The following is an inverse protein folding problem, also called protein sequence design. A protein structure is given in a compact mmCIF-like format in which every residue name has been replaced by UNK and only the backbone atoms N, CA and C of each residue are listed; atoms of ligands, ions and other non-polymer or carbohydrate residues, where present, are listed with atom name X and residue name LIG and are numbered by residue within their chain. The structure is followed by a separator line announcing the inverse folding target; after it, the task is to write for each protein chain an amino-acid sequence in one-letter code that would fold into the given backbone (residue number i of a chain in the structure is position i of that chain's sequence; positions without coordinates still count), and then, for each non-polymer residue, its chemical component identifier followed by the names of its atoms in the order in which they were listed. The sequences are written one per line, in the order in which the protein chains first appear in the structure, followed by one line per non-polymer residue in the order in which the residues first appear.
data_IF_255371685281
#
_entry.id   IF_255371685281
#
_cell.length_a   1.000
_cell.length_b   1.000
_cell.length_c   1.000
_cell.angle_alpha   90.00
_cell.angle_beta   90.00
_cell.angle_gamma   90.00
#
_symmetry.space_group_name_H-M   'P 1'
#
loop_
_entity.id
_entity.type
_entity.pdbx_description
1 polymer ?
#
# COMPACT_ATOMS: atom_id res chain seq x y z
N UNK A 1 -9.39 -0.02 4.15
CA UNK A 1 -8.48 0.27 4.93
C UNK A 1 -6.68 0.00 4.20
N UNK A 2 -6.79 -1.18 3.86
CA UNK A 2 -5.19 -1.90 3.43
C UNK A 2 -4.70 -0.73 1.68
N UNK A 3 -5.82 -0.34 0.93
CA UNK A 3 -5.63 0.39 -0.16
C UNK A 3 -5.26 2.12 0.92
N UNK A 4 -6.06 2.24 1.17
CA UNK A 4 -5.68 3.98 1.75
C UNK A 4 -4.76 4.09 2.73
N UNK A 5 -3.75 2.87 3.66
CA UNK A 5 -3.24 3.22 4.28
C UNK A 5 -1.67 3.22 3.27
N UNK A 6 -1.85 2.35 1.98
CA UNK A 6 -0.71 2.05 1.31
C UNK A 6 -0.53 3.61 0.61
N UNK A 7 -1.79 4.05 0.33
CA UNK A 7 -2.01 5.36 -0.51
C UNK A 7 -1.40 6.21 0.21
N UNK A 8 -1.77 6.31 1.70
CA UNK A 8 -1.25 7.40 2.69
C UNK A 8 0.76 7.67 2.91
N UNK A 9 0.89 6.21 2.38
CA UNK A 9 2.40 5.40 2.89
C UNK A 9 3.29 6.16 1.54
N UNK A 10 2.59 5.96 0.35
CA UNK A 10 3.59 6.73 -0.65
C UNK A 10 3.34 8.03 -1.46
N UNK A 11 2.54 8.53 -0.62
CA UNK A 11 2.28 9.55 -0.68
C UNK A 11 3.12 11.19 -0.26
N UNK A 12 4.23 11.43 -0.55
CA UNK A 12 5.09 12.63 0.41
C UNK A 12 4.55 13.59 1.62
N UNK A 13 3.10 14.24 1.15
CA UNK A 13 1.99 14.91 1.71
C UNK A 13 1.45 14.16 2.65
N UNK A 14 1.36 13.26 2.82
CA UNK A 14 0.74 12.48 4.07
C UNK A 14 1.45 11.08 4.54
N UNK A 15 2.89 10.77 4.36
CA UNK A 15 3.48 10.06 4.84
C UNK A 15 4.76 10.33 5.72
N UNK A 16 4.87 11.53 6.02
CA UNK A 16 5.72 12.37 7.22
C UNK A 16 6.92 12.45 6.91
N UNK A 17 7.16 12.62 5.98
CA UNK A 17 8.50 12.81 5.33
C UNK A 17 9.41 11.16 4.82
N UNK A 18 8.46 10.56 4.96
CA UNK A 18 9.31 9.34 3.48
C UNK A 18 9.13 10.43 1.92
N UNK A 19 10.30 9.85 1.19
CA UNK A 19 10.22 10.31 0.06
C UNK A 19 9.15 9.92 -0.75
N UNK A 20 9.49 10.58 -2.24
CA UNK A 20 8.03 10.53 -3.04
C UNK A 20 7.63 8.85 -3.82
N UNK A 21 7.02 8.07 -3.76
CA UNK A 21 6.73 6.96 -4.08
C UNK A 21 7.99 6.27 -3.72
N UNK A 22 8.09 6.13 -1.67
CA UNK A 22 9.22 5.46 -1.30
C UNK A 22 10.58 4.83 -2.20
N UNK A 23 10.82 5.83 -2.86
CA UNK A 23 12.14 6.00 -4.12
C UNK A 23 13.25 5.88 -2.96
N UNK A 24 14.11 5.05 -2.88
CA UNK A 24 15.34 5.08 -2.16
C UNK A 24 16.82 5.59 -3.05
N UNK A 25 16.45 5.90 -4.16
CA UNK A 25 17.91 5.68 -5.30
C UNK A 25 17.26 6.94 -6.07
N UNK A 26 18.17 7.25 -6.84
CA UNK A 26 17.30 8.73 -8.11
C UNK A 26 16.32 9.01 -8.27
N UNK A 27 15.48 9.98 -7.77
CA UNK A 27 14.35 9.79 -7.80
C UNK A 27 13.77 10.08 -9.36
N UNK A 28 14.62 10.75 -10.60
CA UNK A 28 14.33 10.95 -11.82
C UNK A 28 14.63 9.50 -12.54
N UNK A 29 14.85 8.43 -12.04
CA UNK A 29 15.25 7.72 -12.32
C UNK A 29 14.10 5.98 -12.08
N UNK A 30 14.12 6.13 -10.82
CA UNK A 30 13.34 4.90 -10.09
C UNK A 30 11.67 5.72 -9.99
N UNK A 31 10.75 4.42 -10.68
CA UNK A 31 9.39 4.61 -10.66
C UNK A 31 8.52 3.64 -9.89
N UNK A 32 9.41 2.24 -9.87
CA UNK A 32 8.80 1.37 -9.52
C UNK A 32 7.42 1.20 -8.88
N UNK A 33 7.32 2.17 -7.66
CA UNK A 33 6.04 2.06 -6.41
C UNK A 33 5.43 2.87 -7.01
N UNK A 34 5.30 3.74 -8.02
CA UNK A 34 4.21 3.99 -9.22
C UNK A 34 3.15 3.17 -9.67
N UNK A 35 4.02 2.49 -10.19
CA UNK A 35 3.12 0.75 -10.59
C UNK A 35 2.44 0.32 -9.28
N UNK A 36 3.12 0.17 -8.40
CA UNK A 36 2.54 -0.66 -7.07
C UNK A 36 1.02 0.33 -6.50
N UNK A 37 1.44 1.69 -6.86
CA UNK A 37 0.09 2.40 -6.49
C UNK A 37 -0.87 2.20 -7.25
N UNK A 38 -1.09 2.47 -8.70
CA UNK A 38 -2.18 1.60 -9.71
C UNK A 38 -2.64 0.10 -9.66
N UNK A 39 -1.59 -0.50 -9.47
CA UNK A 39 -2.04 -2.01 -8.91
C UNK A 39 -2.77 -1.95 -7.49
N UNK A 40 -2.51 -1.41 -6.55
CA UNK A 40 -3.17 -1.40 -5.63
C UNK A 40 -4.98 -0.79 -5.51
N UNK A 41 -4.87 0.34 -5.93
CA UNK A 41 -5.63 0.55 -6.65
C UNK A 41 -7.15 -0.08 -7.30
N UNK A 42 -6.33 -0.74 -8.56
CA UNK A 42 -7.24 -1.70 -9.40
C UNK A 42 -7.70 -2.72 -8.66
N UNK A 43 -7.28 -3.67 -7.37
CA UNK A 43 -7.40 -4.49 -6.81
C UNK A 43 -8.69 -3.85 -5.38
N UNK A 44 -8.29 -2.98 -5.44
CA UNK A 44 -9.27 -2.21 -4.30
C UNK A 44 -10.82 -2.18 -4.96
N UNK A 45 -10.70 -1.76 -6.51
CA UNK A 45 -11.99 -1.27 -7.26
C UNK A 45 -12.54 -3.03 -7.57
N UNK A 46 -11.44 -4.07 -7.73
CA UNK A 46 -12.00 -5.79 -8.04
C UNK A 46 -12.71 -6.40 -7.14
N UNK A 47 -12.12 -5.84 -5.43
CA UNK A 47 -12.58 -6.30 -4.33
C UNK A 47 -13.92 -5.87 -4.40
N UNK A 48 -14.39 -4.53 -4.53
CA UNK A 48 -15.17 -3.45 -4.41
C UNK A 48 -16.66 -3.72 -5.22
N UNK A 49 -16.15 -4.41 -6.41
CA UNK A 49 -16.98 -5.58 -7.54
C UNK A 49 -17.25 -6.77 -6.78
N UNK A 50 -16.15 -7.52 -6.38
CA UNK A 50 -16.34 -8.93 -5.95
C UNK A 50 -17.53 -8.54 -4.47
N UNK A 51 -17.57 -7.58 -3.89
CA UNK A 51 -18.81 -7.19 -2.88
C UNK A 51 -19.88 -7.69 -2.91
N UNK A 52 -20.03 -7.65 -4.13
CA UNK A 52 -21.59 -7.70 -4.67
C UNK A 52 -22.63 -8.98 -3.83
N UNK A 53 -23.70 -8.65 -3.61
CA UNK A 53 -24.22 -10.06 -3.00
C UNK A 53 -24.40 -11.01 -4.23
N UNK A 54 -24.70 -12.31 -4.14
CA UNK A 54 -25.38 -12.81 -4.43
C UNK A 54 -26.61 -13.48 -4.50
N UNK A 55 -26.88 -13.20 -3.41
CA UNK A 55 -28.54 -13.63 -2.68
C UNK A 55 -29.88 -12.86 -3.64
N UNK A 56 -29.14 -11.67 -4.35
CA UNK A 56 -30.64 -11.15 -5.06
C UNK A 56 -30.59 -11.16 -6.23
N UNK A 57 -30.00 -12.66 -6.69
CA UNK A 57 -30.28 -13.04 -7.88
C UNK A 57 -30.73 -14.79 -7.70
N UNK A 58 -31.47 -15.21 -6.70
CA UNK A 58 -32.14 -16.41 -6.79
C UNK A 58 -32.99 -16.25 -7.99
N UNK A 59 -33.24 -17.88 -8.82
CA UNK A 59 -34.46 -18.27 -9.50
C UNK A 59 -34.94 -19.15 -8.65
N UNK A 60 -36.32 -19.06 -9.73
CA UNK A 60 -36.64 -20.19 -9.06
C UNK A 60 -36.80 -21.64 -9.95
N UNK A 61 -36.11 -22.64 -9.09
CA UNK A 61 -35.78 -24.27 -9.70
C UNK A 61 -36.81 -24.62 -9.63
N UNK A 62 -36.42 -26.53 -10.32
CA UNK A 62 -36.93 -27.41 -9.74
C UNK A 62 -38.87 -27.67 -9.97
N UNK A 63 -38.93 -26.78 -11.29
CA UNK A 63 -40.27 -26.66 -11.41
C UNK A 63 -41.55 -26.05 -10.43
N UNK A 64 -40.48 -25.44 -9.98
CA UNK A 64 -41.28 -24.38 -8.94
C UNK A 64 -41.58 -24.76 -7.54
N UNK A 65 -40.56 -25.60 -7.02
CA UNK A 65 -40.52 -26.21 -5.59
C UNK A 65 -39.05 -26.04 -5.50
N UNK A 66 -38.44 -24.79 -5.85
CA UNK A 66 -37.63 -24.28 -5.49
C UNK A 66 -37.72 -22.35 -5.31
N UNK A 67 -38.23 -22.42 -5.32
CA UNK A 67 -38.66 -20.73 -5.02
C UNK A 67 -37.86 -20.00 -4.42
N UNK A 68 -36.86 -20.64 -3.39
CA UNK A 68 -35.78 -20.02 -2.41
C UNK A 68 -34.84 -21.42 -2.44
N UNK A 69 -33.72 -20.65 -2.67
CA UNK A 69 -32.03 -21.16 -2.72
C UNK A 69 -31.15 -20.28 -2.21
N UNK A 70 -30.32 -21.09 -1.81
CA UNK A 70 -29.21 -20.47 -1.06
C UNK A 70 -28.22 -19.24 -1.66
N UNK A 71 -27.81 -20.16 -2.62
CA UNK A 71 -26.73 -19.91 -3.66
C UNK A 71 -25.52 -20.32 -3.06
N UNK A 72 -25.60 -21.25 -2.10
CA UNK A 72 -24.48 -21.07 -0.81
C UNK A 72 -22.75 -21.28 -1.47
N UNK A 73 -22.78 -22.26 -2.22
CA UNK A 73 -21.04 -22.40 -3.20
C UNK A 73 -20.70 -21.54 -4.52
N UNK A 74 -22.33 -21.04 -5.21
CA UNK A 74 -21.92 -19.69 -5.77
C UNK A 74 -21.02 -18.58 -5.21
N UNK A 75 -21.77 -18.22 -3.82
CA UNK A 75 -21.57 -17.47 -2.98
C UNK A 75 -19.97 -17.64 -2.09
N UNK A 76 -19.82 -18.42 -2.01
CA UNK A 76 -18.47 -19.18 -1.88
C UNK A 76 -17.21 -19.17 -2.92
N UNK A 77 -17.47 -18.95 -3.96
CA UNK A 77 -15.82 -19.49 -4.87
C UNK A 77 -16.02 -17.60 -5.55
N UNK A 78 -17.27 -16.91 -5.15
CA UNK A 78 -16.53 -15.91 -5.39
C UNK A 78 -16.31 -15.28 -4.11
N UNK A 79 -16.37 -15.83 -2.88
CA UNK A 79 -15.85 -14.58 -1.72
C UNK A 79 -14.08 -15.33 -1.88
N UNK A 80 -13.92 -16.89 -2.54
CA UNK A 80 -12.57 -17.24 -2.78
C UNK A 80 -11.88 -16.73 -3.54
N UNK A 81 -12.50 -15.95 -4.78
CA UNK A 81 -11.90 -15.27 -5.62
C UNK A 81 -11.56 -13.80 -4.49
N UNK A 82 -12.11 -13.35 -4.28
CA UNK A 82 -12.12 -12.19 -3.29
C UNK A 82 -10.86 -12.30 -1.78
N UNK A 83 -10.86 -13.54 -1.85
CA UNK A 83 -9.74 -13.48 -0.53
C UNK A 83 -8.29 -13.76 -1.45
N UNK A 84 -8.42 -14.26 -2.44
CA UNK A 84 -6.98 -14.06 -3.31
C UNK A 84 -6.61 -12.50 -4.30
N UNK A 85 -7.35 -11.57 -4.21
CA UNK A 85 -7.62 -10.03 -4.66
C UNK A 85 -6.96 -9.87 -3.34
N UNK A 86 -7.52 -9.79 -2.26
CA UNK A 86 -7.56 -8.82 -0.95
C UNK A 86 -5.91 -9.47 -0.65
N UNK A 87 -5.35 -11.05 -1.28
CA UNK A 87 -3.98 -11.45 -0.68
C UNK A 87 -3.23 -11.04 -1.56
N UNK A 88 -3.02 -10.51 -2.46
CA UNK A 88 -2.35 -9.20 -3.58
C UNK A 88 -1.97 -8.47 -2.73
N UNK A 89 -3.48 -7.33 -2.60
CA UNK A 89 -3.32 -6.02 -2.29
C UNK A 89 -2.24 -6.38 -0.93
N UNK A 90 -2.03 -7.14 -0.01
CA UNK A 90 -2.12 -7.38 1.69
C UNK A 90 -0.34 -7.55 1.43
N UNK A 91 0.02 -8.40 0.27
CA UNK A 91 1.25 -8.66 -0.25
C UNK A 91 1.97 -7.35 -0.74
N UNK A 92 1.14 -6.49 -1.63
CA UNK A 92 1.91 -5.33 -1.90
C UNK A 92 1.82 -4.13 -1.06
N UNK A 93 0.99 -3.98 0.26
CA UNK A 93 1.06 -3.47 1.49
C UNK A 93 2.04 -3.72 2.20
N UNK A 94 2.05 -4.79 2.53
CA UNK A 94 3.72 -5.51 3.39
C UNK A 94 5.13 -4.92 2.63
N UNK A 95 4.91 -5.33 1.73
CA UNK A 95 6.16 -4.33 1.16
C UNK A 95 6.67 -2.91 1.07
N UNK A 96 5.69 -2.66 0.84
CA UNK A 96 5.88 -1.29 1.14
C UNK A 96 6.20 -0.42 2.58
N UNK A 97 5.47 -1.47 3.62
CA UNK A 97 5.69 -1.31 4.98
C UNK A 97 7.41 -1.31 4.92
N UNK A 98 7.82 -2.54 4.68
CA UNK A 98 9.21 -2.71 4.96
C UNK A 98 10.00 -1.49 4.19
N UNK A 99 10.27 -1.01 3.15
CA UNK A 99 10.52 -0.42 2.03
C UNK A 99 10.32 0.94 3.06
N UNK A 100 9.77 1.25 3.64
CA UNK A 100 8.98 2.29 4.08
C UNK A 100 10.04 2.28 5.84
N UNK A 101 9.86 1.29 6.17
CA UNK A 101 10.70 0.79 7.26
C UNK A 101 12.58 1.18 6.70
N UNK A 102 12.86 0.58 5.81
CA UNK A 102 13.98 0.79 5.65
C UNK A 102 14.28 2.27 5.61
N UNK A 103 13.90 3.42 4.99
CA UNK A 103 13.75 4.48 4.00
C UNK A 103 14.12 5.27 5.50
N UNK A 104 13.28 4.78 6.57
CA UNK A 104 13.24 6.08 7.74
C UNK A 104 14.44 5.70 8.65
N UNK A 105 15.13 4.34 8.78
CA UNK A 105 16.27 3.94 8.90
C UNK A 105 17.29 4.47 8.61
N UNK A 106 17.65 4.80 6.83
CA UNK A 106 18.21 5.13 6.70
C UNK A 106 18.10 7.03 6.85
N UNK A 107 16.84 7.36 6.73
CA UNK A 107 17.01 8.53 7.30
C UNK A 107 17.47 9.31 8.70
N UNK A 108 17.41 8.54 9.60
CA UNK A 108 17.68 8.58 10.74
C UNK A 108 19.23 8.16 10.75
N UNK A 109 19.99 7.78 10.49
CA UNK A 109 21.24 7.55 10.30
C UNK A 109 22.19 8.07 9.94
N UNK A 110 21.35 9.04 7.96
CA UNK A 110 21.92 9.94 7.52
C UNK A 110 21.84 11.40 8.20
N UNK A 111 20.95 11.92 9.40
CA UNK A 111 20.42 12.75 10.07
C UNK A 111 21.85 12.61 11.14
N UNK A 112 21.65 11.33 12.17
CA UNK A 112 22.44 11.20 13.17
C UNK A 112 24.14 11.82 12.41
N UNK A 113 24.87 10.56 11.81
CA UNK A 113 26.00 11.00 10.79
C UNK A 113 26.25 12.28 10.61
N UNK A 114 25.49 12.83 9.63
CA UNK A 114 25.24 14.40 9.27
C UNK A 114 25.83 15.61 10.26
N UNK A 115 24.41 15.59 11.69
CA UNK A 115 24.89 16.59 12.25
C UNK A 115 26.41 16.60 13.51
N UNK A 116 26.73 15.35 13.21
CA UNK A 116 28.23 15.51 13.96
C UNK A 116 28.89 16.11 12.86
N UNK A 117 28.93 15.64 11.90
CA UNK A 117 30.19 16.14 10.24
C UNK A 117 29.44 17.90 10.95
N UNK A 118 28.23 18.17 10.29
CA UNK A 118 28.02 19.86 10.26
C UNK A 118 28.58 20.22 11.56
N UNK A 119 28.58 19.98 12.48
CA UNK A 119 29.12 20.48 13.77
C UNK A 119 30.74 20.58 13.69
N UNK A 120 31.32 19.91 13.50
CA UNK A 120 32.77 19.53 13.37
C UNK A 120 33.10 20.82 12.37
N UNK A 121 32.42 20.98 11.31
CA UNK A 121 33.00 21.83 10.04
C UNK A 121 32.56 23.01 10.25
N UNK A 122 31.61 23.44 11.20
CA UNK A 122 30.65 24.51 11.87
C UNK A 122 31.99 25.42 12.59
N UNK A 123 32.01 24.22 13.16
CA UNK A 123 32.89 24.77 14.49
C UNK A 123 34.49 25.35 13.82
N UNK A 124 35.21 24.89 13.18
CA UNK A 124 36.28 25.17 12.69
C UNK A 124 36.23 26.20 11.43
N UNK A 125 35.32 26.41 11.07
CA UNK A 125 34.78 27.14 9.72
C UNK A 125 35.03 29.02 10.63
N UNK A 126 34.20 29.02 11.87
CA UNK A 126 33.77 29.75 12.80
C UNK A 126 34.96 29.99 13.96
N UNK A 127 35.58 29.22 14.05
CA UNK A 127 36.39 29.51 15.45
C UNK A 127 37.81 30.87 15.32
N UNK A 128 37.73 31.21 13.64
CA UNK A 128 39.01 32.36 13.19
C UNK A 128 38.08 33.75 13.75
N UNK A 129 36.77 33.66 13.64
CA UNK A 129 35.71 35.23 13.98
C UNK A 129 35.39 35.59 15.24
N UNK A 130 36.30 34.78 16.59
CA UNK A 130 36.57 35.85 17.64
C UNK A 130 38.04 36.11 18.04
#
# INVERSE_FOLDING_TARGET
MLFSQCAELINPATSRGLPPNLVAEEPSQSFIWKGTDIMVAALQAELGFLANPVGNHVQTAEMGNQSINSLALISGRYTLEAIQTLSQLSAAHLVACCQALDLRTMSCKYLGTMATIFKDMTSEAFSGIC
#
